data_IF_085354051243
#
_entry.id   IF_085354051243
#
_cell.length_a   1.000
_cell.length_b   1.000
_cell.length_c   1.000
_cell.angle_alpha   90.00
_cell.angle_beta   90.00
_cell.angle_gamma   90.00
#
_symmetry.space_group_name_H-M   'P 1'
#
loop_
_entity.id
_entity.type
_entity.pdbx_description
1 polymer ?
#
# COMPACT_ATOMS: atom_id res chain seq x y z
N UNK A 1 -54.89 -18.81 -38.94
CA UNK A 1 -55.04 -17.23 -38.07
C UNK A 1 -53.50 -17.00 -37.32
N UNK A 2 -52.62 -16.71 -38.07
CA UNK A 2 -51.01 -16.44 -37.37
C UNK A 2 -50.85 -15.62 -36.57
N UNK A 3 -50.88 -15.50 -35.36
CA UNK A 3 -50.71 -14.69 -34.35
C UNK A 3 -49.29 -13.94 -34.38
N UNK A 4 -48.81 -13.29 -35.26
CA UNK A 4 -46.94 -12.66 -35.39
C UNK A 4 -47.08 -11.65 -34.10
N UNK A 5 -46.16 -12.26 -33.41
CA UNK A 5 -45.20 -11.31 -31.85
C UNK A 5 -45.47 -9.98 -32.65
N UNK A 6 -45.79 -8.90 -31.81
CA UNK A 6 -44.97 -7.48 -32.28
C UNK A 6 -43.71 -7.45 -31.51
N UNK A 7 -43.40 -6.56 -32.44
CA UNK A 7 -41.68 -6.17 -32.28
C UNK A 7 -41.11 -5.76 -31.00
N UNK A 8 -42.43 -5.16 -30.26
CA UNK A 8 -41.49 -5.03 -29.41
C UNK A 8 -41.99 -6.67 -28.50
N UNK A 9 -42.67 -7.17 -28.58
CA UNK A 9 -42.04 -8.68 -28.02
C UNK A 9 -41.09 -9.47 -28.17
N UNK A 10 -40.55 -9.14 -29.12
CA UNK A 10 -39.70 -9.80 -29.98
C UNK A 10 -38.50 -8.79 -29.81
N UNK A 11 -38.21 -7.98 -29.13
CA UNK A 11 -36.99 -6.79 -28.69
C UNK A 11 -37.02 -7.51 -27.23
N UNK A 12 -38.24 -7.78 -26.72
CA UNK A 12 -37.91 -7.82 -24.93
C UNK A 12 -37.54 -9.57 -25.30
N UNK A 13 -37.50 -10.40 -25.69
CA UNK A 13 -37.11 -11.09 -25.80
C UNK A 13 -35.39 -11.80 -25.83
N UNK A 14 -34.87 -10.78 -26.83
CA UNK A 14 -33.70 -11.01 -27.16
C UNK A 14 -33.06 -9.99 -26.04
N UNK A 15 -33.69 -8.92 -25.68
CA UNK A 15 -33.15 -8.53 -24.02
C UNK A 15 -32.94 -9.49 -22.82
N UNK A 16 -34.51 -10.08 -22.43
CA UNK A 16 -34.06 -11.46 -21.56
C UNK A 16 -32.74 -12.30 -21.63
N UNK A 17 -32.67 -12.65 -23.19
CA UNK A 17 -31.95 -13.64 -23.32
C UNK A 17 -30.03 -12.96 -22.94
N UNK A 18 -30.10 -11.79 -23.42
CA UNK A 18 -29.04 -11.11 -23.17
C UNK A 18 -28.54 -11.25 -21.83
N UNK A 19 -29.83 -10.75 -21.14
CA UNK A 19 -29.32 -10.40 -18.94
C UNK A 19 -29.06 -11.96 -18.85
N UNK A 20 -29.87 -13.07 -19.42
CA UNK A 20 -29.95 -14.48 -18.95
C UNK A 20 -28.51 -14.97 -19.07
N UNK A 21 -27.53 -14.48 -20.50
CA UNK A 21 -26.89 -15.24 -20.63
C UNK A 21 -25.38 -14.20 -19.83
N UNK A 22 -25.38 -12.91 -19.66
CA UNK A 22 -24.77 -12.07 -18.74
C UNK A 22 -24.82 -12.81 -17.07
N UNK A 23 -25.50 -13.18 -16.73
CA UNK A 23 -26.02 -14.06 -15.24
C UNK A 23 -25.29 -15.02 -15.50
N UNK A 24 -25.42 -15.55 -16.24
CA UNK A 24 -24.52 -17.08 -16.74
C UNK A 24 -23.27 -17.18 -16.31
N UNK A 25 -22.80 -15.94 -17.36
CA UNK A 25 -21.03 -15.52 -17.17
C UNK A 25 -20.67 -14.43 -16.16
N UNK A 26 -21.50 -14.28 -15.22
CA UNK A 26 -21.31 -13.79 -13.78
C UNK A 26 -21.18 -14.52 -13.10
N UNK A 27 -22.33 -15.95 -13.19
CA UNK A 27 -22.01 -16.48 -12.22
C UNK A 27 -21.02 -17.36 -12.27
N UNK A 28 -20.39 -18.27 -13.26
CA UNK A 28 -19.34 -18.44 -13.52
C UNK A 28 -17.87 -18.37 -13.04
N UNK A 29 -18.35 -16.86 -13.50
CA UNK A 29 -16.88 -15.74 -12.67
C UNK A 29 -17.12 -15.70 -11.24
N UNK A 30 -18.15 -15.55 -10.52
CA UNK A 30 -18.28 -15.91 -8.99
C UNK A 30 -17.97 -17.20 -8.74
N UNK A 31 -18.24 -18.01 -8.88
CA UNK A 31 -17.71 -19.80 -8.60
C UNK A 31 -16.47 -19.72 -8.56
N UNK A 32 -15.25 -19.00 -9.61
CA UNK A 32 -13.85 -19.25 -9.66
C UNK A 32 -13.50 -18.06 -8.68
N UNK A 33 -14.13 -17.16 -7.94
CA UNK A 33 -13.59 -16.32 -7.01
C UNK A 33 -13.73 -16.80 -5.46
N UNK A 34 -12.53 -16.76 -5.04
CA UNK A 34 -12.65 -17.28 -3.67
C UNK A 34 -12.37 -16.06 -2.92
N UNK A 35 -12.98 -15.37 -2.15
CA UNK A 35 -13.60 -14.62 -1.10
C UNK A 35 -12.81 -15.03 -0.03
N UNK A 36 -11.57 -14.20 0.06
CA UNK A 36 -10.79 -14.32 1.59
C UNK A 36 -11.22 -12.98 2.72
N UNK A 37 -11.43 -13.12 3.81
CA UNK A 37 -11.42 -12.67 4.97
C UNK A 37 -9.81 -12.05 5.84
N UNK A 38 -9.28 -11.28 5.94
CA UNK A 38 -7.89 -11.27 6.39
C UNK A 38 -8.69 -10.05 7.43
N UNK A 39 -8.74 -11.03 9.04
CA UNK A 39 -9.27 -10.48 10.21
C UNK A 39 -7.94 -9.60 10.95
N UNK A 40 -7.88 -8.88 10.86
CA UNK A 40 -6.88 -8.04 12.38
C UNK A 40 -7.59 -7.71 13.13
N UNK A 41 -6.41 -7.77 14.66
CA UNK A 41 -6.66 -7.94 15.74
C UNK A 41 -7.53 -5.84 16.33
N UNK A 42 -7.80 -5.14 15.92
CA UNK A 42 -8.12 -4.04 16.29
C UNK A 42 -9.35 -3.91 16.18
N UNK A 43 -10.33 -3.77 16.82
CA UNK A 43 -11.88 -3.45 16.45
C UNK A 43 -12.79 -2.13 16.15
N UNK A 44 -11.34 -1.02 16.43
CA UNK A 44 -12.06 0.01 16.71
C UNK A 44 -11.98 1.05 14.76
N UNK A 45 -10.96 0.41 14.28
CA UNK A 45 -10.64 0.82 12.80
C UNK A 45 -11.72 0.26 11.84
N UNK A 46 -12.34 -0.93 12.19
CA UNK A 46 -13.04 -1.76 11.53
C UNK A 46 -14.58 -0.79 10.80
N UNK A 47 -15.26 0.11 11.95
CA UNK A 47 -16.06 0.55 11.48
C UNK A 47 -16.05 1.87 10.76
N UNK A 48 -14.73 2.60 11.16
CA UNK A 48 -14.25 3.38 10.08
C UNK A 48 -13.51 3.14 8.47
N UNK A 49 -13.64 1.76 8.26
CA UNK A 49 -13.19 1.26 7.35
C UNK A 49 -14.18 0.78 6.36
N UNK A 50 -15.45 0.31 7.13
CA UNK A 50 -16.90 0.45 5.99
C UNK A 50 -17.48 1.00 5.72
N UNK A 51 -16.83 2.13 5.32
CA UNK A 51 -16.87 3.91 5.00
C UNK A 51 -16.56 3.63 3.75
N UNK A 52 -15.17 3.58 3.89
CA UNK A 52 -14.35 3.53 2.57
C UNK A 52 -14.02 2.65 1.65
N UNK A 53 -14.15 2.69 0.52
CA UNK A 53 -14.45 1.37 -0.51
C UNK A 53 -13.36 0.66 -0.49
N UNK A 54 -12.03 0.81 0.47
CA UNK A 54 -10.82 -0.15 0.41
C UNK A 54 -11.77 -1.80 0.91
N UNK A 55 -11.33 -2.65 -0.28
CA UNK A 55 -11.74 -3.91 0.52
C UNK A 55 -10.89 -4.82 1.33
N UNK A 56 -9.88 -3.88 1.70
CA UNK A 56 -8.94 -4.75 2.53
C UNK A 56 -8.90 -4.45 4.01
N UNK A 57 -9.52 -5.12 4.94
CA UNK A 57 -9.45 -4.59 6.30
C UNK A 57 -8.62 -5.46 7.06
N UNK A 58 -8.20 -4.96 7.67
CA UNK A 58 -6.74 -5.56 9.28
C UNK A 58 -6.04 -4.48 9.67
N UNK A 59 -5.75 -4.61 10.84
CA UNK A 59 -4.80 -4.36 11.61
C UNK A 59 -3.62 -3.59 11.18
N UNK A 60 -3.08 -2.58 10.76
CA UNK A 60 -1.59 -2.18 9.90
C UNK A 60 -0.62 -3.46 10.42
N UNK A 61 0.32 -3.98 9.65
CA UNK A 61 1.49 -5.16 9.88
C UNK A 61 0.94 -5.96 10.16
N UNK A 62 -0.07 -6.29 9.81
CA UNK A 62 -0.57 -8.03 10.19
C UNK A 62 -0.27 -8.72 9.06
N UNK A 63 0.36 -8.58 8.11
CA UNK A 63 0.64 -9.09 7.04
C UNK A 63 -0.08 -9.26 5.74
N UNK A 64 -1.40 -9.00 6.09
CA UNK A 64 -2.43 -8.86 4.82
C UNK A 64 -1.62 -8.46 3.31
N UNK A 65 -0.95 -7.22 3.47
CA UNK A 65 -0.66 -6.49 1.95
C UNK A 65 0.26 -7.92 2.07
N UNK A 66 1.29 -8.49 2.44
CA UNK A 66 2.59 -9.51 1.94
C UNK A 66 1.38 -10.95 1.64
N UNK A 67 0.89 -11.50 2.39
CA UNK A 67 0.20 -12.63 1.64
C UNK A 67 -0.51 -12.19 -0.12
N UNK A 68 -1.45 -10.49 0.18
CA UNK A 68 -1.91 -10.97 -1.26
C UNK A 68 -0.85 -10.45 -2.43
N UNK A 69 0.25 -9.61 -2.06
CA UNK A 69 1.64 -9.46 -2.80
C UNK A 69 2.16 -10.98 -3.09
N UNK A 70 2.21 -11.89 -2.07
CA UNK A 70 2.60 -13.51 -2.20
C UNK A 70 1.46 -13.83 -3.38
N UNK A 71 0.45 -14.18 -3.35
CA UNK A 71 -0.55 -14.64 -4.04
C UNK A 71 -0.70 -14.39 -5.49
N UNK A 72 -0.49 -13.17 -5.12
CA UNK A 72 -0.06 -12.17 -6.81
C UNK A 72 1.17 -13.27 -7.49
N UNK A 73 1.96 -13.32 -6.84
CA UNK A 73 3.30 -13.85 -7.22
C UNK A 73 3.14 -15.44 -7.81
N UNK A 74 2.32 -15.67 -6.80
CA UNK A 74 2.24 -17.69 -7.61
C UNK A 74 1.16 -17.64 -8.07
N UNK A 75 0.18 -16.78 -8.57
CA UNK A 75 -1.09 -17.21 -8.59
C UNK A 75 -1.15 -16.49 -10.45
N UNK A 76 -0.36 -15.22 -10.15
CA UNK A 76 -0.66 -14.48 -11.49
C UNK A 76 0.38 -13.72 -12.17
N UNK A 77 1.93 -14.78 -11.91
CA UNK A 77 3.18 -14.62 -12.70
C UNK A 77 3.58 -13.27 -12.44
N UNK A 78 3.32 -12.69 -11.11
CA UNK A 78 3.90 -11.51 -10.67
C UNK A 78 3.21 -9.88 -11.08
N UNK A 79 4.00 -9.02 -11.46
CA UNK A 79 3.58 -7.60 -11.22
C UNK A 79 4.18 -7.29 -12.88
N UNK A 80 2.87 -6.92 -13.31
CA UNK A 80 3.59 -5.72 -14.79
C UNK A 80 4.41 -4.60 -14.90
N UNK A 81 5.03 -3.77 -15.49
CA UNK A 81 5.94 -3.27 -14.92
C UNK A 81 5.05 -2.28 -14.80
N UNK A 82 3.96 -1.62 -14.78
CA UNK A 82 3.16 -0.28 -14.82
C UNK A 82 2.67 -0.38 -13.02
N UNK A 83 2.22 -1.94 -13.12
CA UNK A 83 2.17 -2.36 -11.51
C UNK A 83 3.23 -1.71 -10.40
N UNK A 84 4.71 -2.33 -10.82
CA UNK A 84 5.65 -1.87 -9.98
C UNK A 84 6.15 -0.76 -9.58
N UNK A 85 5.43 0.74 -11.31
CA UNK A 85 5.93 1.70 -11.35
C UNK A 85 5.18 2.32 -9.87
N UNK A 86 3.62 2.26 -10.23
CA UNK A 86 3.03 2.74 -8.96
C UNK A 86 3.66 2.29 -7.55
N UNK A 87 4.31 0.87 -7.33
CA UNK A 87 4.85 1.11 -6.05
C UNK A 87 6.04 2.18 -5.31
N UNK A 88 6.28 2.83 -6.42
CA UNK A 88 7.38 3.74 -6.38
C UNK A 88 7.27 4.76 -5.31
N UNK A 89 6.31 5.73 -5.58
CA UNK A 89 5.79 6.66 -4.57
C UNK A 89 5.74 5.96 -3.34
N UNK A 90 4.83 4.84 -2.83
CA UNK A 90 4.91 4.31 -1.74
C UNK A 90 5.97 3.95 -0.82
N UNK A 91 7.11 3.16 -1.69
CA UNK A 91 8.70 3.64 -1.36
C UNK A 91 8.92 4.72 -0.95
N UNK A 92 9.18 5.39 -1.75
CA UNK A 92 9.84 6.61 -1.42
C UNK A 92 9.26 7.17 -0.49
N UNK A 93 8.02 7.34 0.21
CA UNK A 93 7.66 8.26 1.40
C UNK A 93 7.87 7.20 2.28
N UNK A 94 7.46 6.02 2.32
CA UNK A 94 7.91 4.79 3.37
C UNK A 94 9.54 4.77 3.56
N UNK A 95 10.02 4.95 3.19
CA UNK A 95 11.51 5.52 2.98
C UNK A 95 11.75 6.36 3.87
N UNK A 96 11.52 7.86 3.89
CA UNK A 96 11.14 8.96 3.98
C UNK A 96 10.78 9.23 5.65
N UNK A 97 9.79 8.55 5.83
CA UNK A 97 8.87 8.39 6.97
C UNK A 97 10.10 7.76 7.68
N UNK A 98 10.36 6.50 7.58
CA UNK A 98 11.15 5.82 8.63
C UNK A 98 12.67 6.29 9.06
N UNK A 99 13.26 7.23 8.10
CA UNK A 99 14.22 8.24 8.22
C UNK A 99 13.50 9.19 9.58
N UNK A 100 12.70 9.85 9.25
CA UNK A 100 11.84 10.67 10.56
C UNK A 100 11.80 10.33 11.28
N UNK A 101 11.34 8.69 11.50
CA UNK A 101 10.63 8.29 12.48
C UNK A 101 12.35 8.11 13.69
N UNK A 102 13.35 7.32 12.48
CA UNK A 102 14.53 7.56 13.45
C UNK A 102 15.14 8.47 14.47
N UNK A 103 15.10 9.74 13.44
CA UNK A 103 15.21 11.01 13.67
C UNK A 103 14.57 11.39 14.94
N UNK A 104 13.41 11.47 14.78
CA UNK A 104 12.64 11.86 15.91
C UNK A 104 12.98 10.66 17.28
N UNK A 105 13.35 9.36 17.25
CA UNK A 105 13.67 8.78 17.93
C UNK A 105 14.96 8.91 18.81
N UNK A 106 15.54 9.21 17.50
CA UNK A 106 17.13 9.81 18.27
C UNK A 106 17.18 11.29 19.58
N UNK A 107 15.98 12.24 19.46
CA UNK A 107 16.05 13.06 20.24
C UNK A 107 15.27 12.43 21.31
N UNK A 108 14.53 11.70 21.41
CA UNK A 108 13.53 11.06 22.38
C UNK A 108 14.39 9.98 23.24
N UNK A 109 15.27 9.14 22.71
CA UNK A 109 16.46 8.60 23.37
C UNK A 109 17.74 8.92 23.71
N UNK A 110 17.80 10.62 23.63
CA UNK A 110 19.31 11.41 23.58
C UNK A 110 20.55 10.53 22.83
N UNK A 111 20.34 10.27 21.89
CA UNK A 111 21.42 10.16 21.00
C UNK A 111 22.03 11.13 20.38
N UNK A 112 23.30 11.33 20.27
CA UNK A 112 23.15 12.64 19.38
C UNK A 112 23.74 11.89 17.84
N UNK A 113 24.30 13.16 16.51
CA UNK A 113 24.50 12.79 15.69
C UNK A 113 25.63 12.77 15.82
N UNK A 114 26.41 11.56 15.09
CA UNK A 114 27.88 11.51 15.68
C UNK A 114 28.80 12.66 14.33
N UNK A 115 28.12 13.24 13.47
CA UNK A 115 28.70 14.31 12.67
C UNK A 115 27.48 15.88 12.90
N UNK A 116 27.56 16.82 13.05
CA UNK A 116 27.12 17.85 13.34
C UNK A 116 26.83 18.29 11.92
N UNK A 117 27.76 18.46 10.58
CA UNK A 117 27.34 18.63 9.29
C UNK A 117 26.19 18.02 9.21
N UNK A 118 25.62 16.93 9.56
CA UNK A 118 24.27 16.15 9.19
C UNK A 118 22.89 16.83 9.77
N UNK A 119 23.30 17.88 10.23
CA UNK A 119 22.17 18.36 10.51
C UNK A 119 21.48 19.85 9.43
N UNK A 120 22.23 19.60 8.68
CA UNK A 120 21.54 20.18 7.25
C UNK A 120 20.90 18.89 6.29
N UNK A 121 21.20 17.39 6.41
CA UNK A 121 20.50 16.20 6.25
C UNK A 121 18.90 16.14 7.14
N UNK A 122 18.98 16.46 7.99
CA UNK A 122 17.92 16.13 9.37
C UNK A 122 16.86 17.44 8.55
N UNK A 123 17.38 18.55 8.81
CA UNK A 123 16.50 19.78 8.25
C UNK A 123 15.56 19.10 7.07
N UNK A 124 16.67 18.40 5.51
CA UNK A 124 16.27 18.14 3.97
C UNK A 124 15.18 17.21 4.40
N UNK A 125 15.16 16.00 5.51
CA UNK A 125 14.16 14.84 5.78
C UNK A 125 12.83 15.61 6.25
N UNK A 126 13.10 16.84 7.20
CA UNK A 126 11.89 16.94 8.07
C UNK A 126 10.86 17.94 7.26
N UNK A 127 11.54 18.39 5.79
CA UNK A 127 10.75 19.05 5.20
C UNK A 127 10.07 18.74 4.02
N UNK A 128 9.94 17.31 3.98
CA UNK A 128 9.42 17.12 2.79
C UNK A 128 8.44 16.85 3.69
N UNK A 129 7.03 16.82 2.25
CA UNK A 129 5.96 16.39 2.54
C UNK A 129 5.83 15.18 3.05
N UNK A 130 4.61 14.72 3.91
CA UNK A 130 4.17 13.20 4.20
C UNK A 130 4.64 12.23 2.98
N UNK A 131 3.67 12.67 1.76
CA UNK A 131 3.78 11.73 0.55
C UNK A 131 4.72 11.98 -0.52
N UNK A 132 5.23 11.49 -0.80
CA UNK A 132 6.75 12.07 -2.10
C UNK A 132 5.51 11.35 -3.41
N UNK A 133 5.15 12.19 -4.27
CA UNK A 133 4.36 11.73 -5.58
C UNK A 133 5.51 12.69 -6.39
N UNK A 134 4.87 11.94 -7.66
CA UNK A 134 6.64 11.57 -8.71
C UNK A 134 6.95 9.87 -9.06
N UNK A 135 7.30 10.29 -10.06
CA UNK A 135 8.25 8.60 -10.26
C UNK A 135 9.74 8.98 -10.01
N UNK A 136 10.11 9.57 -9.25
CA UNK A 136 11.60 9.80 -8.64
C UNK A 136 11.85 10.33 -7.48
N UNK A 137 12.49 10.11 -6.23
CA UNK A 137 12.57 10.57 -5.28
C UNK A 137 14.09 11.39 -5.74
N UNK A 138 13.42 12.79 -5.12
CA UNK A 138 14.72 14.22 -4.91
C UNK A 138 16.25 13.67 -5.02
N UNK A 139 16.91 13.96 -5.95
CA UNK A 139 18.16 13.48 -5.60
C UNK A 139 18.66 14.09 -4.24
N UNK A 140 18.68 15.13 -3.92
CA UNK A 140 19.43 15.80 -2.27
C UNK A 140 18.39 14.97 -1.40
N UNK A 141 17.45 14.52 -1.13
CA UNK A 141 16.83 13.82 -0.67
C UNK A 141 17.62 12.47 0.03
N UNK A 142 17.69 11.81 -1.47
CA UNK A 142 17.84 10.16 -1.27
C UNK A 142 19.81 10.67 -0.90
N UNK A 143 20.32 11.46 -1.11
CA UNK A 143 21.85 11.88 -0.68
C UNK A 143 21.67 12.14 0.90
N UNK A 144 20.49 12.81 1.58
CA UNK A 144 20.60 12.92 2.92
C UNK A 144 20.61 11.70 3.29
N UNK A 145 19.64 10.93 3.12
CA UNK A 145 19.32 9.85 3.29
C UNK A 145 20.55 9.13 3.60
N UNK A 146 21.47 8.99 2.49
CA UNK A 146 22.71 7.88 2.51
C UNK A 146 23.81 8.97 2.96
N UNK A 147 23.72 9.86 3.60
CA UNK A 147 24.57 10.43 4.21
C UNK A 147 24.42 10.15 5.85
N UNK A 148 23.09 10.28 6.36
CA UNK A 148 22.14 10.11 7.72
C UNK A 148 22.64 8.28 7.70
N UNK A 149 22.57 7.80 6.39
CA UNK A 149 22.84 6.05 7.05
C UNK A 149 23.91 5.70 7.65
N UNK A 150 24.87 6.70 7.35
CA UNK A 150 26.48 6.29 7.98
C UNK A 150 26.70 6.70 9.22
N UNK A 151 25.75 7.60 9.61
CA UNK A 151 25.75 8.81 10.85
C UNK A 151 25.79 7.34 12.00
N UNK A 152 26.79 7.36 12.80
CA UNK A 152 26.53 5.89 13.98
C UNK A 152 25.42 6.22 14.98
N UNK A 153 25.37 7.58 15.43
CA UNK A 153 24.04 7.44 16.22
C UNK A 153 23.07 7.69 15.30
N UNK A 154 22.51 7.90 13.98
CA UNK A 154 21.49 6.62 13.34
C UNK A 154 21.53 5.29 13.47
N UNK A 155 22.59 4.46 13.23
CA UNK A 155 23.18 3.11 13.62
C UNK A 155 22.58 2.92 14.62
N UNK A 156 22.71 3.16 15.77
CA UNK A 156 22.44 2.82 16.91
C UNK A 156 21.17 3.05 17.81
N UNK A 157 20.51 3.90 17.20
CA UNK A 157 19.23 4.32 17.39
C UNK A 157 18.51 2.95 16.42
N UNK A 158 18.58 2.68 14.94
CA UNK A 158 17.83 2.05 14.74
C UNK A 158 18.51 0.60 15.58
N UNK A 159 19.34 0.12 15.55
CA UNK A 159 19.61 -1.03 16.98
C UNK A 159 18.13 -1.30 17.77
N UNK A 160 18.23 -0.19 17.80
CA UNK A 160 17.01 -0.09 19.38
C UNK A 160 15.48 0.37 18.70
N UNK A 161 15.64 -0.82 17.39
CA UNK A 161 14.29 0.00 16.77
C UNK A 161 13.25 -0.91 17.57
N UNK A 162 13.42 -1.81 18.59
CA UNK A 162 12.23 -2.29 19.18
C UNK A 162 11.83 -1.32 20.73
N UNK A 163 12.27 -0.17 20.57
CA UNK A 163 11.86 0.58 21.86
C UNK A 163 11.18 1.99 21.49
N UNK A 164 10.84 1.95 19.68
CA UNK A 164 9.76 3.04 19.40
C UNK A 164 9.32 2.05 18.24
N UNK A 165 8.62 3.10 17.27
CA UNK A 165 7.53 2.34 16.29
C UNK A 165 8.11 2.18 14.90
N UNK A 166 9.02 1.68 14.35
CA UNK A 166 9.72 1.38 12.96
C UNK A 166 9.04 0.89 12.50
N UNK A 167 8.69 1.21 11.22
CA UNK A 167 8.04 0.31 10.02
C UNK A 167 9.14 -0.60 9.82
N UNK A 168 8.49 -1.98 9.64
CA UNK A 168 9.17 -3.13 9.19
C UNK A 168 10.04 -3.51 8.06
N UNK A 169 9.22 -2.38 6.99
CA UNK A 169 10.09 -2.18 5.55
C UNK A 169 10.96 -1.14 5.30
N UNK A 170 11.94 -0.69 7.01
CA UNK A 170 12.74 0.61 6.80
C UNK A 170 14.40 -0.97 6.65
N UNK A 171 14.46 -1.78 6.52
CA UNK A 171 15.14 -2.29 6.33
C UNK A 171 16.04 -3.03 5.13
#
# INVERSE_FOLDING_TARGET
>A
MGCGMSTEDKEGKVRNEEIENQLKRDKLSQRNEIKMLLLGTEPEDYLRRLASSDRYTGAGESGKSTILKQMKLIHEGGYSRDERESFKEIIYSNTVQSMRVILEAMESLELPLDDQRAEYHVQTIFMQPGQIEGDNLPPEVGAAIAALWKDAGVQECFKRSREYQLNDSAR
#
